data_IF_236780269841
#
_entry.id   IF_236780269841
#
_cell.length_a   1.000
_cell.length_b   1.000
_cell.length_c   1.000
_cell.angle_alpha   90.00
_cell.angle_beta   90.00
_cell.angle_gamma   90.00
#
_symmetry.space_group_name_H-M   'P 1'
#
loop_
_entity.id
_entity.type
_entity.pdbx_description
1 polymer ?
#
# COMPACT_ATOMS: atom_id res chain seq x y z
N UNK A 1 10.59 11.53 2.08
CA UNK A 1 9.92 12.67 0.71
C UNK A 1 10.82 12.75 -0.16
N UNK A 2 10.79 12.65 -2.00
CA UNK A 2 11.36 13.01 -3.31
C UNK A 2 11.76 14.60 -2.65
N UNK A 3 13.23 15.07 -3.25
CA UNK A 3 13.58 16.61 -3.21
C UNK A 3 12.52 17.25 -4.50
N UNK A 4 12.72 18.53 -4.04
CA UNK A 4 11.81 19.58 -4.72
C UNK A 4 12.00 19.48 -5.82
N UNK A 5 13.57 19.44 -6.11
CA UNK A 5 13.96 19.17 -7.48
C UNK A 5 13.46 17.93 -8.26
N UNK A 6 13.15 17.01 -7.67
CA UNK A 6 12.71 15.64 -8.70
C UNK A 6 10.91 16.47 -8.95
N UNK A 7 10.62 17.16 -7.77
CA UNK A 7 9.22 17.49 -8.09
C UNK A 7 8.98 18.30 -9.18
N UNK A 8 10.00 19.18 -9.65
CA UNK A 8 10.04 20.18 -10.31
C UNK A 8 11.07 20.01 -11.50
N UNK A 9 11.11 18.17 -12.04
CA UNK A 9 11.70 17.92 -13.41
C UNK A 9 10.01 17.84 -14.30
N UNK A 10 10.00 17.95 -15.64
CA UNK A 10 9.37 17.58 -16.68
C UNK A 10 8.48 16.49 -16.64
N UNK A 11 7.52 16.65 -16.61
CA UNK A 11 6.65 15.64 -16.17
C UNK A 11 6.83 13.87 -16.93
N UNK A 12 7.44 13.80 -18.04
CA UNK A 12 7.80 12.95 -18.45
C UNK A 12 8.91 11.82 -18.03
N UNK A 13 10.49 13.08 -17.66
CA UNK A 13 11.21 12.70 -16.84
C UNK A 13 11.16 12.10 -15.52
N UNK A 14 9.74 12.37 -14.92
CA UNK A 14 9.42 12.03 -13.64
C UNK A 14 8.95 10.90 -13.55
N UNK A 15 7.70 10.49 -14.75
CA UNK A 15 7.28 9.48 -15.36
C UNK A 15 8.50 8.16 -16.04
N UNK A 16 9.49 8.76 -16.40
CA UNK A 16 10.08 7.74 -16.73
C UNK A 16 11.01 7.56 -15.61
N UNK A 17 11.23 8.14 -14.11
CA UNK A 17 11.97 7.60 -13.12
C UNK A 17 10.96 7.02 -12.46
N UNK A 18 10.33 7.09 -12.01
CA UNK A 18 8.95 6.21 -11.12
C UNK A 18 8.74 4.75 -11.83
N UNK A 19 8.48 4.60 -13.32
CA UNK A 19 8.41 3.59 -14.16
C UNK A 19 9.59 2.30 -13.76
N UNK A 20 10.79 3.19 -13.95
CA UNK A 20 12.44 2.55 -12.85
C UNK A 20 12.20 2.22 -11.73
N UNK A 21 11.58 2.55 -10.75
CA UNK A 21 11.28 2.76 -9.45
C UNK A 21 10.44 1.38 -9.26
N UNK A 22 9.47 1.33 -9.78
CA UNK A 22 7.87 0.35 -10.40
C UNK A 22 8.88 -0.93 -10.39
N UNK A 23 9.40 -1.07 -11.39
CA UNK A 23 10.04 -2.45 -11.81
C UNK A 23 11.24 -2.98 -11.21
N UNK A 24 12.16 -2.15 -10.34
CA UNK A 24 12.90 -2.61 -9.45
C UNK A 24 12.31 -2.79 -7.96
N UNK A 25 11.17 -2.03 -7.80
CA UNK A 25 10.75 -2.50 -6.58
C UNK A 25 9.87 -3.47 -6.93
N UNK A 26 8.61 -4.11 -8.20
CA UNK A 26 8.19 -5.05 -8.07
C UNK A 26 9.01 -6.46 -8.49
N UNK A 27 10.02 -6.33 -8.77
CA UNK A 27 10.97 -7.77 -8.98
C UNK A 27 11.71 -7.80 -7.86
N UNK A 28 12.14 -7.20 -6.63
CA UNK A 28 12.97 -7.18 -5.85
C UNK A 28 12.49 -6.57 -4.37
N UNK A 29 12.92 -7.32 -3.33
CA UNK A 29 12.47 -7.06 -2.11
C UNK A 29 13.64 -5.75 -1.85
N UNK A 30 13.08 -4.83 -1.06
CA UNK A 30 13.70 -3.53 -1.08
C UNK A 30 15.10 -3.84 -0.34
N UNK A 31 15.05 -4.71 0.50
CA UNK A 31 16.62 -4.99 1.16
C UNK A 31 17.78 -5.92 -0.36
N UNK A 32 17.40 -5.61 -1.39
CA UNK A 32 17.73 -5.95 -2.44
C UNK A 32 17.78 -5.33 -3.26
N UNK A 33 17.20 -4.37 -3.28
CA UNK A 33 17.20 -3.27 -4.17
C UNK A 33 18.74 -2.67 -4.68
N UNK A 34 18.41 -2.10 -5.69
CA UNK A 34 20.13 -1.33 -5.92
C UNK A 34 19.72 -0.17 -7.23
N UNK A 35 20.39 0.41 -6.53
CA UNK A 35 20.51 2.09 -7.29
C UNK A 35 20.73 1.86 -8.61
N UNK A 36 21.95 0.61 -8.89
CA UNK A 36 22.69 0.91 -9.92
C UNK A 36 21.63 0.32 -11.01
N UNK A 37 20.67 -0.64 -10.94
CA UNK A 37 19.43 -0.69 -11.62
C UNK A 37 18.61 0.15 -11.78
N UNK A 38 18.14 1.04 -10.74
CA UNK A 38 17.25 1.96 -11.05
C UNK A 38 17.79 2.88 -11.81
N UNK A 39 18.86 3.62 -11.66
CA UNK A 39 19.71 4.44 -12.98
C UNK A 39 20.07 4.20 -13.83
N UNK A 40 20.01 2.96 -14.07
CA UNK A 40 20.56 2.42 -15.49
C UNK A 40 19.33 2.49 -16.30
N UNK A 41 18.23 2.12 -15.97
CA UNK A 41 16.82 1.91 -16.42
C UNK A 41 16.41 3.14 -16.67
N UNK A 42 16.32 4.31 -15.44
CA UNK A 42 16.06 5.49 -15.60
C UNK A 42 16.60 6.74 -16.76
N UNK A 43 18.05 5.88 -17.53
CA UNK A 43 19.18 6.54 -18.18
C UNK A 43 19.38 7.86 -17.21
N UNK A 44 19.63 8.24 -15.96
CA UNK A 44 20.17 9.06 -15.28
C UNK A 44 21.79 8.96 -14.63
N UNK A 45 22.04 9.51 -14.54
CA UNK A 45 23.61 9.56 -13.50
C UNK A 45 23.22 8.86 -12.09
N UNK A 46 23.94 8.21 -11.39
CA UNK A 46 23.75 7.84 -10.22
C UNK A 46 23.68 9.20 -9.28
N UNK A 47 24.69 10.34 -9.41
CA UNK A 47 24.50 10.99 -8.69
C UNK A 47 23.15 12.15 -8.61
N UNK A 48 22.76 11.72 -10.21
CA UNK A 48 21.46 12.50 -9.91
C UNK A 48 20.32 11.67 -9.11
N UNK A 49 20.44 10.36 -9.00
CA UNK A 49 19.58 9.28 -7.98
C UNK A 49 19.18 10.19 -6.72
N UNK A 50 20.45 10.41 -5.73
CA UNK A 50 20.77 11.49 -5.14
C UNK A 50 20.28 13.01 -4.70
N UNK A 51 20.13 13.39 -5.88
CA UNK A 51 19.57 14.65 -5.77
C UNK A 51 18.39 14.21 -5.71
N UNK A 52 17.44 13.68 -6.15
CA UNK A 52 15.79 13.47 -5.77
C UNK A 52 15.62 12.47 -4.69
N UNK A 53 16.13 11.84 -4.38
CA UNK A 53 15.58 10.70 -2.93
C UNK A 53 17.39 10.69 -2.20
N UNK A 54 16.63 11.06 -0.95
CA UNK A 54 18.25 10.36 -0.05
C UNK A 54 18.65 9.22 0.40
N UNK A 55 17.89 8.35 0.02
CA UNK A 55 18.20 6.35 0.12
C UNK A 55 17.14 5.62 -1.15
N UNK A 56 17.21 4.54 -1.44
CA UNK A 56 16.20 3.80 -1.75
C UNK A 56 14.87 3.42 -0.60
N UNK A 57 14.75 3.75 0.61
CA UNK A 57 13.98 4.14 1.47
C UNK A 57 13.13 5.01 1.23
N UNK A 58 13.22 6.45 0.82
CA UNK A 58 12.79 7.40 0.38
C UNK A 58 12.24 7.30 -1.27
N UNK A 59 12.89 6.71 -1.76
CA UNK A 59 12.61 6.58 -3.41
C UNK A 59 10.83 5.16 -3.20
N UNK A 60 11.47 4.12 -2.27
CA UNK A 60 10.36 3.30 -2.38
C UNK A 60 9.10 4.12 -1.57
N UNK A 61 8.86 5.06 -0.46
CA UNK A 61 8.47 5.70 -0.10
C UNK A 61 7.22 6.85 -0.87
N UNK A 62 8.32 7.14 -1.72
CA UNK A 62 7.96 7.98 -2.64
C UNK A 62 7.00 7.06 -3.96
N UNK A 63 7.05 5.67 -4.06
CA UNK A 63 6.66 4.90 -5.77
C UNK A 63 5.57 4.49 -4.73
N UNK A 64 5.47 4.27 -3.15
CA UNK A 64 4.15 3.59 -2.65
C UNK A 64 3.55 4.74 -2.62
N UNK A 65 3.54 5.76 -2.07
CA UNK A 65 2.25 6.77 -2.12
C UNK A 65 2.02 7.28 -3.46
N UNK A 66 2.57 7.00 -4.66
CA UNK A 66 2.01 7.03 -5.98
C UNK A 66 1.30 5.87 -6.71
N UNK A 67 1.53 4.54 -5.92
CA UNK A 67 0.63 3.79 -5.84
C UNK A 67 -0.34 3.95 -5.47
N UNK A 68 -0.41 4.15 -4.36
CA UNK A 68 -1.77 4.70 -3.36
C UNK A 68 -2.66 5.35 -3.57
N UNK A 69 -2.23 6.57 -4.24
CA UNK A 69 -2.96 7.48 -5.07
C UNK A 69 -3.63 6.72 -6.03
N UNK A 70 -3.41 6.13 -6.91
CA UNK A 70 -4.01 5.50 -8.04
C UNK A 70 -5.12 4.61 -7.33
N UNK A 71 -4.59 3.28 -6.56
CA UNK A 71 -5.66 2.79 -6.04
C UNK A 71 -6.20 2.85 -4.80
N UNK A 72 -5.89 4.09 -3.77
CA UNK A 72 -7.06 4.19 -2.97
C UNK A 72 -8.20 5.79 -3.21
N UNK A 73 -8.14 5.53 -4.59
CA UNK A 73 -8.82 6.84 -4.97
C UNK A 73 -9.92 7.59 -4.80
N UNK A 74 -10.83 6.76 -3.94
CA UNK A 74 -11.79 6.19 -3.34
C UNK A 74 -12.63 5.60 -2.04
N UNK A 75 -11.55 5.72 -1.06
CA UNK A 75 -11.51 5.08 0.47
C UNK A 75 -12.82 6.10 0.82
N UNK A 76 -13.58 5.74 1.17
CA UNK A 76 -15.02 6.26 1.95
C UNK A 76 -14.68 6.76 3.38
N UNK A 77 -15.05 6.97 4.08
CA UNK A 77 -15.25 7.30 5.11
C UNK A 77 -16.32 6.16 5.85
N UNK A 78 -16.19 5.66 6.68
CA UNK A 78 -17.71 5.09 7.19
C UNK A 78 -18.49 5.84 7.83
N UNK A 79 -19.95 5.54 7.26
CA UNK A 79 -20.54 6.60 7.29
C UNK A 79 -21.26 6.79 8.87
N UNK A 80 -21.13 7.99 9.27
CA UNK A 80 -20.96 8.81 10.54
C UNK A 80 -22.23 8.74 11.08
N UNK A 81 -23.46 8.13 10.70
CA UNK A 81 -24.70 8.19 10.86
C UNK A 81 -24.89 6.80 10.90
N UNK A 82 -24.45 5.74 10.40
CA UNK A 82 -24.43 4.16 10.72
C UNK A 82 -24.05 3.87 12.19
N UNK A 83 -24.93 3.50 12.59
CA UNK A 83 -24.86 2.94 13.88
C UNK A 83 -25.50 1.55 14.42
N UNK A 84 -24.96 0.82 13.11
CA UNK A 84 -25.92 -1.00 12.60
C UNK A 84 -24.50 -1.39 12.48
N UNK A 85 -23.96 -2.51 13.74
CA UNK A 85 -22.82 -3.07 13.45
C UNK A 85 -22.81 -4.23 12.00
N UNK A 86 -24.26 -4.19 11.78
CA UNK A 86 -24.64 -5.14 10.21
C UNK A 86 -24.30 -4.25 9.51
N UNK A 87 -24.41 -3.16 9.40
CA UNK A 87 -24.24 -2.30 7.99
C UNK A 87 -22.61 -1.86 7.76
N UNK A 88 -22.32 -1.30 8.89
CA UNK A 88 -20.71 -1.08 9.15
C UNK A 88 -19.82 -2.08 8.62
N UNK A 89 -20.21 -3.46 9.26
CA UNK A 89 -19.55 -4.54 8.46
C UNK A 89 -19.37 -4.76 7.18
N UNK A 90 -20.25 -4.93 6.76
CA UNK A 90 -20.44 -4.49 4.97
C UNK A 90 -19.92 -3.54 4.53
N UNK A 91 -19.77 -2.29 5.38
CA UNK A 91 -18.94 -1.33 4.72
C UNK A 91 -17.52 -1.62 4.87
N UNK A 92 -17.33 -1.94 5.71
CA UNK A 92 -15.72 -2.25 5.84
C UNK A 92 -15.25 -3.57 4.73
N UNK A 93 -16.32 -4.68 4.71
CA UNK A 93 -15.72 -6.01 3.98
C UNK A 93 -15.85 -5.01 2.58
N UNK A 94 -16.71 -4.64 2.11
CA UNK A 94 -16.70 -3.81 0.53
C UNK A 94 -15.33 -2.47 0.43
N UNK A 95 -14.60 -2.19 1.62
CA UNK A 95 -13.68 -1.05 1.52
C UNK A 95 -12.34 -2.47 1.30
N UNK A 96 -12.42 -3.60 1.66
CA UNK A 96 -11.32 -4.36 1.36
C UNK A 96 -11.49 -4.60 0.21
N UNK A 97 -12.99 -5.50 -0.09
CA UNK A 97 -12.97 -6.04 -1.83
C UNK A 97 -12.61 -5.04 -2.66
N UNK A 98 -12.96 -3.42 -2.25
CA UNK A 98 -12.52 -2.83 -3.35
C UNK A 98 -11.62 -2.66 -3.25
N UNK A 99 -10.33 -2.21 -2.26
CA UNK A 99 -9.22 -2.34 -2.02
C UNK A 99 -8.01 -3.08 -3.12
N UNK A 100 -8.77 -4.74 -2.49
CA UNK A 100 -8.38 -5.97 -3.36
C UNK A 100 -8.43 -5.63 -4.96
N UNK A 101 -9.65 -5.43 -5.40
CA UNK A 101 -9.90 -5.31 -7.09
C UNK A 101 -9.04 -3.98 -7.34
N UNK A 102 -9.19 -3.10 -7.12
CA UNK A 102 -8.44 -1.91 -7.32
C UNK A 102 -6.55 -2.21 -7.27
N UNK A 103 -5.72 -2.61 -6.60
CA UNK A 103 -4.58 -2.88 -6.22
C UNK A 103 -4.42 -4.38 -7.16
N UNK A 104 -4.84 -5.10 -7.24
CA UNK A 104 -4.71 -6.27 -8.07
C UNK A 104 -4.91 -5.73 -9.67
N UNK A 105 -5.55 -5.39 -10.26
CA UNK A 105 -5.84 -4.69 -11.56
C UNK A 105 -5.03 -3.48 -11.81
N UNK A 106 -4.73 -2.55 -10.85
CA UNK A 106 -3.46 -1.54 -11.08
C UNK A 106 -2.14 -2.14 -12.10
N UNK A 107 -1.67 -1.12 -12.42
CA UNK A 107 0.02 -1.44 -12.42
C UNK A 107 0.34 -1.73 -11.91
N UNK A 108 0.55 -1.22 -10.06
CA UNK A 108 1.18 -1.79 -9.49
C UNK A 108 0.64 -2.97 -8.63
N UNK A 109 0.12 -4.12 -9.34
CA UNK A 109 -0.12 -5.29 -8.37
C UNK A 109 1.04 -5.96 -8.11
N UNK A 110 2.23 -6.15 -8.49
CA UNK A 110 3.15 -6.92 -8.29
C UNK A 110 4.10 -6.15 -7.48
N UNK A 111 4.09 -4.81 -7.21
CA UNK A 111 4.63 -3.64 -6.57
C UNK A 111 3.80 -3.73 -4.96
N UNK A 112 2.81 -4.20 -4.75
CA UNK A 112 1.82 -4.19 -4.11
C UNK A 112 1.78 -5.74 -3.33
N UNK A 113 1.90 -6.73 -4.13
CA UNK A 113 2.07 -8.01 -3.81
C UNK A 113 3.33 -7.42 -2.80
N UNK A 114 4.43 -7.63 -3.35
CA UNK A 114 5.68 -7.39 -2.82
C UNK A 114 6.05 -6.73 -1.37
N UNK A 115 5.50 -5.64 -1.25
CA UNK A 115 5.23 -4.58 -0.20
C UNK A 115 4.25 -5.67 0.58
N UNK A 116 3.42 -5.75 0.62
CA UNK A 116 2.36 -6.73 1.58
C UNK A 116 2.87 -8.15 1.93
N UNK A 117 4.05 -8.74 1.32
CA UNK A 117 4.33 -10.08 1.60
C UNK A 117 5.76 -9.64 2.34
N UNK A 118 6.36 -9.10 1.57
CA UNK A 118 7.80 -8.80 1.83
C UNK A 118 8.11 -7.77 2.69
N UNK A 119 8.35 -6.54 2.41
CA UNK A 119 8.60 -5.47 2.41
C UNK A 119 8.39 -4.73 3.66
N UNK A 120 6.69 -4.91 4.01
CA UNK A 120 6.33 -4.05 4.91
C UNK A 120 6.75 -4.01 6.25
N UNK A 121 7.10 -4.83 6.59
CA UNK A 121 7.53 -5.33 8.09
C UNK A 121 9.04 -4.55 8.05
N UNK A 122 9.77 -4.66 7.48
CA UNK A 122 11.06 -3.94 6.98
C UNK A 122 10.70 -2.12 7.37
N UNK A 123 9.85 -1.98 6.45
CA UNK A 123 9.36 -0.58 6.67
C UNK A 123 8.50 0.03 7.77
N UNK A 124 7.64 -1.03 8.69
CA UNK A 124 7.37 -0.02 9.59
C UNK A 124 8.07 0.06 10.63
N UNK A 125 9.06 -0.67 10.62
CA UNK A 125 10.71 -0.25 11.79
C UNK A 125 10.87 1.28 11.61
N UNK A 126 10.67 2.19 10.22
CA UNK A 126 11.41 3.02 10.31
C UNK A 126 10.20 4.08 10.52
N UNK A 127 8.88 3.45 10.76
CA UNK A 127 8.16 4.51 10.90
C UNK A 127 6.97 3.84 12.27
N UNK A 128 7.04 4.13 13.04
CA UNK A 128 6.18 3.64 14.18
C UNK A 128 4.78 4.75 13.95
N UNK A 129 3.57 4.29 13.70
CA UNK A 129 2.72 4.59 13.70
C UNK A 129 2.53 5.50 14.86
N UNK A 130 1.21 6.61 14.49
CA UNK A 130 0.74 7.39 16.09
C UNK A 130 -0.13 5.81 16.44
N UNK A 131 -0.44 5.36 17.95
CA UNK A 131 -1.16 4.61 18.11
C UNK A 131 -2.28 4.89 18.03
N UNK A 132 -3.29 4.68 17.31
CA UNK A 132 -4.64 4.40 17.28
C UNK A 132 -5.69 4.02 18.47
N UNK A 133 -5.93 4.91 19.45
CA UNK A 133 -6.83 5.09 20.47
C UNK A 133 -7.86 4.34 20.28
N UNK A 134 -8.60 4.13 19.59
CA UNK A 134 -9.59 3.97 19.34
C UNK A 134 -9.76 2.00 18.81
N UNK A 135 -9.84 1.58 20.13
CA UNK A 135 -9.12 0.34 19.71
C UNK A 135 -10.56 -0.58 19.40
N UNK A 136 -11.20 -0.59 18.47
CA UNK A 136 -12.55 -0.90 17.85
C UNK A 136 -11.83 -0.71 15.94
N UNK A 137 -11.51 0.65 15.80
CA UNK A 137 -10.87 1.25 14.97
C UNK A 137 -9.53 0.30 14.57
N UNK A 138 -9.03 0.36 15.27
CA UNK A 138 -7.49 -0.55 15.56
C UNK A 138 -7.62 -1.69 14.97
N UNK A 139 -8.55 -2.36 16.12
CA UNK A 139 -9.03 -3.94 15.78
C UNK A 139 -9.62 -4.05 14.21
N UNK A 140 -10.46 -3.11 13.77
CA UNK A 140 -10.71 -3.30 12.23
C UNK A 140 -9.17 -3.14 11.42
N UNK A 141 -8.77 -2.27 11.83
CA UNK A 141 -8.17 -1.67 10.81
C UNK A 141 -6.84 -3.04 10.68
N UNK A 142 -6.14 -3.78 11.69
CA UNK A 142 -5.50 -4.63 12.00
C UNK A 142 -6.10 -5.83 11.21
N UNK A 143 -7.40 -6.07 11.80
CA UNK A 143 -7.84 -7.42 10.91
C UNK A 143 -8.15 -7.13 9.19
N UNK A 144 -8.51 -6.46 8.67
CA UNK A 144 -8.68 -5.73 6.90
C UNK A 144 -7.12 -5.86 6.63
N UNK A 145 -6.05 -5.18 7.25
CA UNK A 145 -5.15 -5.81 6.62
C UNK A 145 -4.48 -6.57 6.76
N UNK A 146 -4.26 -7.50 7.96
CA UNK A 146 -4.03 -9.32 7.72
C UNK A 146 -4.88 -9.72 6.85
N UNK A 147 -6.70 -9.64 6.23
CA UNK A 147 -7.27 -10.02 5.70
C UNK A 147 -6.72 -10.17 4.05
N UNK A 148 -6.39 -8.83 3.75
CA UNK A 148 -5.69 -8.00 2.28
C UNK A 148 -4.62 -9.31 2.14
N UNK A 149 -3.45 -9.57 3.04
CA UNK A 149 -2.34 -10.06 2.85
C UNK A 149 -2.83 -11.38 2.61
N UNK A 150 -3.52 -12.01 3.32
CA UNK A 150 -3.70 -13.12 3.03
C UNK A 150 -4.36 -13.61 1.39
N UNK A 151 -5.35 -13.01 1.26
CA UNK A 151 -5.60 -12.99 -0.46
C UNK A 151 -4.79 -12.68 -0.96
N UNK A 152 -3.95 -11.48 -1.05
CA UNK A 152 -2.65 -11.30 -1.65
C UNK A 152 -1.74 -13.39 -1.78
N UNK A 153 -1.89 -13.68 -0.59
CA UNK A 153 -1.13 -14.81 -0.11
C UNK A 153 -1.34 -16.10 -0.75
N UNK A 154 -3.12 -16.13 -0.39
CA UNK A 154 -3.73 -17.24 -0.81
C UNK A 154 -4.54 -17.06 -2.06
N UNK A 155 -4.51 -16.76 -3.37
CA UNK A 155 -5.27 -16.38 -3.70
C UNK A 155 -6.41 -17.27 -4.49
N UNK A 156 -6.33 -18.39 -4.18
CA UNK A 156 -7.27 -19.57 -4.56
C UNK A 156 -8.41 -19.76 -3.36
N UNK A 157 -8.09 -19.23 -2.32
CA UNK A 157 -8.81 -19.34 -1.25
C UNK A 157 -9.59 -18.06 -1.22
N UNK A 158 -9.61 -16.99 -1.96
CA UNK A 158 -9.73 -15.50 -1.44
C UNK A 158 -11.50 -15.39 -1.26
N UNK A 159 -12.04 -16.13 -2.12
CA UNK A 159 -13.21 -16.19 -1.71
C UNK A 159 -13.65 -16.40 -0.38
N UNK A 160 -13.25 -17.33 0.43
CA UNK A 160 -13.49 -18.03 1.87
C UNK A 160 -12.44 -17.32 2.61
N UNK A 161 -11.70 -16.52 2.43
CA UNK A 161 -10.93 -15.32 3.38
C UNK A 161 -11.64 -14.51 3.68
N UNK A 162 -12.79 -13.79 2.66
CA UNK A 162 -13.33 -13.06 2.74
C UNK A 162 -14.62 -13.32 3.34
N UNK A 163 -15.29 -14.33 3.31
CA UNK A 163 -16.18 -14.95 4.04
C UNK A 163 -16.22 -14.84 5.35
N UNK A 164 -14.86 -15.26 6.22
CA UNK A 164 -15.06 -15.03 7.26
C UNK A 164 -15.20 -13.79 8.09
N UNK A 165 -14.41 -12.85 7.03
CA UNK A 165 -14.22 -11.43 7.92
C UNK A 165 -15.73 -10.57 7.97
N UNK A 166 -15.77 -10.56 7.57
CA UNK A 166 -17.66 -10.21 8.01
C UNK A 166 -18.31 -10.09 9.35
N UNK A 167 -18.82 -11.39 9.49
CA UNK A 167 -18.98 -12.02 11.06
C UNK A 167 -18.20 -11.72 11.92
N UNK A 168 -17.16 -11.72 12.27
CA UNK A 168 -15.85 -11.11 12.58
C UNK A 168 -16.05 -9.66 12.90
N UNK A 169 -15.97 -8.73 11.93
CA UNK A 169 -16.01 -7.07 12.29
C UNK A 169 -17.20 -6.59 12.88
N UNK A 170 -18.72 -7.63 12.55
CA UNK A 170 -19.91 -7.32 12.91
C UNK A 170 -19.52 -7.54 14.45
N UNK A 171 -19.09 -8.46 15.09
CA UNK A 171 -18.98 -8.75 16.12
C UNK A 171 -18.25 -7.80 17.11
N UNK A 172 -17.02 -7.08 16.63
CA UNK A 172 -16.28 -6.16 17.25
C UNK A 172 -16.77 -5.18 17.31
N UNK A 173 -17.90 -4.81 16.36
CA UNK A 173 -18.66 -3.33 16.23
C UNK A 173 -19.97 -3.64 17.24
N UNK A 174 -20.68 -4.97 17.60
CA UNK A 174 -21.14 -5.25 18.86
C UNK A 174 -20.62 -4.57 20.01
N UNK A 175 -19.15 -4.72 20.62
CA UNK A 175 -18.85 -4.20 21.50
C UNK A 175 -18.55 -2.90 21.69
N UNK A 176 -19.31 -1.61 20.67
CA UNK A 176 -18.84 -0.39 20.80
C UNK A 176 -20.12 0.28 21.15
#
# INVERSE_FOLDING_TARGET
>A
MPSQTFLNLPTEKQQKITLALLHEFANYPLAQAQVSRIVKEAQIARGAFYKYFTDLNDAYLYLYKVAMQEIHTNLKHAPKDSNSPAALSKFYLSEIKNFLNESQTSSYADFIKMHLLENEISLRSLQAPEPETDAIKWSIAVLSHQTIRDCYRYPAQQEVILARVSPIIQAILQQA
#
